data_IF_419298596002
#
_entry.id   IF_419298596002
#
_cell.length_a   1.000
_cell.length_b   1.000
_cell.length_c   1.000
_cell.angle_alpha   90.00
_cell.angle_beta   90.00
_cell.angle_gamma   90.00
#
_symmetry.space_group_name_H-M   'P 1'
#
loop_
_entity.id
_entity.type
_entity.pdbx_description
1 polymer ?
#
# COMPACT_ATOMS: atom_id res chain seq x y z
N UNK A 1 -35.12 16.59 -2.75
CA UNK A 1 -34.37 16.41 -2.31
C UNK A 1 -33.02 16.35 -2.83
N UNK A 2 -31.87 17.81 -2.74
CA UNK A 2 -30.60 17.55 -3.59
C UNK A 2 -29.77 17.40 -2.75
N UNK A 3 -28.89 16.60 -3.58
CA UNK A 3 -27.89 15.84 -2.78
C UNK A 3 -26.73 17.31 -3.49
N UNK A 4 -26.19 17.40 -1.88
CA UNK A 4 -25.12 18.55 -1.74
C UNK A 4 -23.82 17.53 -1.88
N UNK A 5 -23.34 17.84 -2.77
CA UNK A 5 -21.57 17.21 -3.21
C UNK A 5 -20.60 17.51 -2.00
N UNK A 6 -19.65 17.20 -1.29
CA UNK A 6 -18.94 17.36 -0.13
C UNK A 6 -17.57 17.84 -0.67
N UNK A 7 -17.12 18.91 -0.94
CA UNK A 7 -16.14 19.45 -1.61
C UNK A 7 -14.67 18.68 -0.96
N UNK A 8 -13.91 18.47 -1.55
CA UNK A 8 -12.62 17.06 -1.03
C UNK A 8 -11.46 18.30 -0.58
N UNK A 9 -11.78 18.24 0.50
CA UNK A 9 -10.79 19.14 1.38
C UNK A 9 -9.46 18.29 1.15
N UNK A 10 -8.35 19.04 0.48
CA UNK A 10 -6.84 18.43 0.25
C UNK A 10 -6.26 18.44 1.81
N UNK A 11 -5.94 17.40 2.07
CA UNK A 11 -5.69 17.37 3.40
C UNK A 11 -3.87 17.33 3.52
N UNK A 12 -3.15 18.44 3.67
CA UNK A 12 -1.87 18.82 3.70
C UNK A 12 -1.10 18.19 4.47
N UNK A 13 -0.78 16.65 4.39
CA UNK A 13 -0.22 15.64 5.46
C UNK A 13 1.20 15.96 4.75
N UNK A 14 1.75 16.17 5.45
CA UNK A 14 3.42 16.40 5.79
C UNK A 14 4.10 14.80 5.39
N UNK A 15 4.33 14.31 4.89
CA UNK A 15 5.39 13.19 4.89
C UNK A 15 7.17 13.27 5.20
N UNK A 16 7.96 12.35 6.21
CA UNK A 16 9.04 12.53 6.72
C UNK A 16 9.58 11.26 5.19
N UNK A 17 10.31 12.42 4.74
CA UNK A 17 11.43 11.47 3.60
C UNK A 17 12.49 11.25 4.03
N UNK A 18 13.37 11.31 5.09
CA UNK A 18 14.68 11.00 6.29
C UNK A 18 15.37 11.75 4.99
N UNK A 19 15.36 12.90 4.35
CA UNK A 19 16.50 13.50 3.64
C UNK A 19 17.37 14.46 4.09
N UNK A 20 16.66 15.14 5.08
CA UNK A 20 17.34 16.66 5.91
C UNK A 20 16.51 17.52 5.13
N UNK A 21 17.60 18.63 5.45
CA UNK A 21 17.47 19.83 4.53
C UNK A 21 17.60 19.58 3.20
N UNK A 22 16.44 19.55 1.58
CA UNK A 22 16.68 19.67 0.58
C UNK A 22 17.56 21.06 -0.04
N UNK A 23 18.64 21.10 -0.40
CA UNK A 23 19.06 22.62 -0.68
C UNK A 23 19.29 22.51 -2.43
N UNK A 24 19.26 21.21 -3.15
CA UNK A 24 19.50 20.99 -4.40
C UNK A 24 17.65 21.15 -5.44
N UNK A 25 17.22 19.43 -5.35
CA UNK A 25 15.94 19.81 -6.13
C UNK A 25 15.47 18.48 -5.45
N UNK A 26 13.86 19.10 -5.09
CA UNK A 26 13.34 18.64 -4.28
C UNK A 26 12.79 16.69 -5.23
N UNK A 27 12.68 17.15 -5.95
CA UNK A 27 11.84 15.84 -7.35
C UNK A 27 13.13 14.96 -7.13
N UNK A 28 14.11 14.85 -7.22
CA UNK A 28 15.22 13.95 -7.31
C UNK A 28 15.95 13.62 -6.22
N UNK A 29 15.80 14.54 -4.71
CA UNK A 29 15.37 14.06 -3.32
C UNK A 29 14.23 13.22 -2.72
N UNK A 30 13.10 13.38 -3.55
CA UNK A 30 12.06 12.42 -3.74
C UNK A 30 12.24 11.01 -4.12
N UNK A 31 11.98 10.75 -5.08
CA UNK A 31 12.55 9.41 -6.25
C UNK A 31 13.28 8.89 -5.33
N UNK A 32 14.48 9.14 -4.69
CA UNK A 32 15.00 8.69 -4.26
C UNK A 32 15.12 8.13 -2.62
N UNK A 33 14.15 8.53 -1.98
CA UNK A 33 13.52 8.71 -0.71
C UNK A 33 12.91 7.08 -0.70
N UNK A 34 12.93 6.84 0.60
CA UNK A 34 11.63 5.73 0.90
C UNK A 34 10.11 5.49 0.50
N UNK A 35 9.90 6.57 0.30
CA UNK A 35 8.45 6.62 -0.37
C UNK A 35 8.61 6.15 -1.28
N UNK A 36 9.28 6.19 -2.24
CA UNK A 36 9.13 5.88 -3.86
C UNK A 36 10.16 4.43 -3.71
N UNK A 37 10.37 3.79 -3.49
CA UNK A 37 11.05 2.56 -3.24
C UNK A 37 9.79 1.26 -4.21
N UNK A 38 10.72 0.20 -5.03
CA UNK A 38 10.10 -0.55 -5.88
C UNK A 38 9.51 -1.14 -4.72
N UNK A 39 8.26 -1.52 -5.32
CA UNK A 39 7.23 -2.60 -4.15
C UNK A 39 7.45 -3.95 -4.74
N UNK A 40 7.95 -5.02 -4.48
CA UNK A 40 7.79 -6.36 -4.89
C UNK A 40 6.76 -7.10 -4.42
N UNK A 41 5.98 -7.58 -5.03
CA UNK A 41 4.73 -8.38 -4.92
C UNK A 41 5.28 -9.98 -4.67
N UNK A 42 4.44 -10.77 -3.73
CA UNK A 42 4.71 -11.64 -3.30
C UNK A 42 3.86 -12.75 -4.60
N UNK A 43 4.45 -13.56 -5.19
CA UNK A 43 3.69 -14.33 -6.50
C UNK A 43 2.78 -15.44 -5.68
N UNK A 44 2.08 -15.66 -6.13
CA UNK A 44 0.94 -16.20 -5.98
C UNK A 44 1.09 -17.88 -6.88
N UNK A 45 2.15 -18.09 -6.91
CA UNK A 45 2.94 -19.53 -8.01
C UNK A 45 4.40 -19.65 -7.69
N UNK A 46 5.13 -20.47 -7.99
CA UNK A 46 6.57 -20.81 -8.37
C UNK A 46 7.38 -20.33 -7.53
N UNK A 47 8.42 -19.53 -7.90
CA UNK A 47 9.57 -19.18 -6.75
C UNK A 47 9.33 -17.89 -5.55
N UNK A 48 9.24 -18.61 -4.40
CA UNK A 48 9.09 -17.24 -3.71
C UNK A 48 7.15 -17.30 -3.02
N UNK A 49 6.79 -18.04 -3.67
CA UNK A 49 5.06 -18.44 -3.52
C UNK A 49 4.84 -19.25 -2.17
N UNK A 50 5.86 -19.96 -1.77
CA UNK A 50 5.28 -20.60 -0.65
C UNK A 50 5.31 -19.84 0.54
N UNK A 51 4.09 -20.31 1.41
CA UNK A 51 3.49 -19.97 2.72
C UNK A 51 3.37 -21.11 3.42
N UNK A 52 3.77 -21.01 4.98
CA UNK A 52 3.52 -22.02 5.90
C UNK A 52 2.26 -21.67 6.61
N UNK A 53 1.48 -20.95 6.56
CA UNK A 53 -0.10 -21.01 6.76
C UNK A 53 -0.82 -20.16 5.32
N UNK A 54 -2.08 -20.81 4.87
CA UNK A 54 -2.81 -20.16 4.38
C UNK A 54 -4.16 -19.43 4.88
N UNK A 55 -4.41 -18.61 4.35
CA UNK A 55 -5.43 -17.43 4.65
C UNK A 55 -6.66 -17.88 5.67
N UNK A 56 -6.86 -18.96 4.91
CA UNK A 56 -8.05 -19.46 5.68
C UNK A 56 -7.86 -21.17 6.35
N UNK A 57 -6.68 -21.29 7.23
CA UNK A 57 -5.99 -22.62 7.54
C UNK A 57 -7.29 -22.88 8.77
N UNK A 58 -7.78 -23.98 8.44
CA UNK A 58 -9.03 -23.98 9.31
C UNK A 58 -10.04 -23.95 9.59
N UNK A 59 -10.58 -23.53 8.47
CA UNK A 59 -12.36 -23.22 7.91
C UNK A 59 -12.79 -24.03 7.03
N UNK A 60 -13.47 -24.97 7.40
CA UNK A 60 -14.37 -25.96 7.25
C UNK A 60 -15.31 -25.21 6.07
N UNK A 61 -15.46 -26.28 4.99
CA UNK A 61 -15.88 -25.76 3.72
C UNK A 61 -17.02 -25.92 3.42
N UNK A 62 -18.00 -26.66 4.62
CA UNK A 62 -19.60 -27.30 4.68
C UNK A 62 -20.65 -26.66 4.88
N UNK A 63 -20.13 -25.06 4.91
CA UNK A 63 -21.43 -23.83 4.93
C UNK A 63 -22.25 -23.60 3.56
N UNK A 64 -22.45 -24.16 2.28
CA UNK A 64 -22.32 -23.88 0.95
C UNK A 64 -23.48 -25.38 0.63
N UNK A 65 -23.75 -26.46 1.72
CA UNK A 65 -24.17 -27.35 1.48
C UNK A 65 -25.68 -27.48 2.43
N UNK A 66 -26.70 -26.79 2.35
CA UNK A 66 -27.70 -27.24 2.69
C UNK A 66 -28.77 -26.37 2.07
#
# INVERSE_FOLDING_TARGET
MTKKSKAKTATNSAVDTGRGVIRHNALAALVTSKVFKPQVVKAKKGKGSFKRSNKHAGQESYLIAA
#
